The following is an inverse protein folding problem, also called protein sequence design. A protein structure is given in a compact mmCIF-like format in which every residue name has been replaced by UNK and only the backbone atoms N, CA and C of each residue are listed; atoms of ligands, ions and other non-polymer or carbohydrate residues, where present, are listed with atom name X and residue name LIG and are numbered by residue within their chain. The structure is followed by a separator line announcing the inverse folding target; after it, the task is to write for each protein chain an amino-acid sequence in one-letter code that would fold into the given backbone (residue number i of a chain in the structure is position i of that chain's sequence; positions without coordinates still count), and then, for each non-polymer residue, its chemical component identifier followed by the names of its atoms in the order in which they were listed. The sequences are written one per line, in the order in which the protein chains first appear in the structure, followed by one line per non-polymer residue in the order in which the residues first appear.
data_IF_305043292282
#
_entry.id   IF_305043292282
#
_cell.length_a   1.000
_cell.length_b   1.000
_cell.length_c   1.000
_cell.angle_alpha   90.00
_cell.angle_beta   90.00
_cell.angle_gamma   90.00
#
_symmetry.space_group_name_H-M   'P 1'
#
loop_
_entity.id
_entity.type
_entity.pdbx_description
1 polymer ?
#
# COMPACT_ATOMS: atom_id res chain seq x y z
N UNK A 1 3.15 -10.59 30.26
CA UNK A 1 2.01 -10.45 30.12
C UNK A 1 1.57 -9.76 31.40
N UNK A 2 3.11 -8.71 31.84
CA UNK A 2 3.02 -8.99 33.29
C UNK A 2 2.60 -7.28 33.74
N UNK A 3 2.68 -6.51 31.87
CA UNK A 3 2.46 -4.91 32.58
C UNK A 3 0.98 -4.66 33.24
N UNK A 4 0.70 -3.91 33.87
CA UNK A 4 -0.56 -3.24 34.33
C UNK A 4 -1.07 -2.56 33.10
N UNK A 5 -0.89 -2.46 32.51
CA UNK A 5 -1.61 -2.10 30.59
C UNK A 5 -1.93 -2.73 29.87
N UNK A 6 -1.41 -4.17 30.07
CA UNK A 6 -1.71 -5.19 28.98
C UNK A 6 -2.86 -5.57 28.83
N UNK A 7 -3.92 -5.92 29.72
CA UNK A 7 -5.22 -6.20 29.20
C UNK A 7 -5.73 -5.16 28.22
N UNK A 8 -5.86 -3.68 28.66
CA UNK A 8 -6.22 -2.82 28.47
C UNK A 8 -5.88 -2.83 26.80
N UNK A 9 -4.49 -2.70 26.87
CA UNK A 9 -3.98 -2.34 25.34
C UNK A 9 -4.48 -3.52 24.90
N UNK A 10 -4.49 -5.05 25.12
CA UNK A 10 -5.21 -6.04 23.91
C UNK A 10 -6.41 -5.45 23.64
N UNK A 11 -7.20 -5.32 24.91
CA UNK A 11 -8.63 -5.52 24.59
C UNK A 11 -8.87 -4.37 23.46
N UNK A 12 -7.86 -2.95 23.35
CA UNK A 12 -8.39 -1.78 22.51
C UNK A 12 -7.67 -2.29 20.96
N UNK A 13 -6.45 -3.38 21.33
CA UNK A 13 -6.20 -3.83 19.51
C UNK A 13 -7.06 -4.79 19.49
N UNK A 14 -8.00 -5.70 20.08
CA UNK A 14 -8.83 -6.54 19.33
C UNK A 14 -9.80 -5.69 18.63
N UNK A 15 -10.25 -4.95 19.54
CA UNK A 15 -11.65 -4.19 18.96
C UNK A 15 -10.94 -3.40 18.09
N UNK A 16 -10.11 -2.65 18.00
CA UNK A 16 -9.55 -1.80 16.71
C UNK A 16 -9.74 -2.57 15.46
N UNK A 17 -8.94 -4.14 15.21
CA UNK A 17 -9.03 -4.85 14.46
C UNK A 17 -10.47 -5.55 13.84
N UNK A 18 -11.20 -6.50 14.83
CA UNK A 18 -12.15 -6.56 14.62
C UNK A 18 -13.54 -5.22 13.93
N UNK A 19 -13.29 -3.64 14.53
CA UNK A 19 -13.63 -2.83 13.44
C UNK A 19 -13.02 -2.64 12.26
N UNK A 20 -12.12 -2.79 12.28
CA UNK A 20 -11.11 -2.70 10.92
C UNK A 20 -11.51 -3.55 9.83
N UNK A 21 -11.72 -4.69 10.32
CA UNK A 21 -12.21 -6.03 8.77
C UNK A 21 -12.94 -5.81 9.34
N UNK A 22 -14.74 -5.21 9.82
CA UNK A 22 -15.84 -4.89 9.46
C UNK A 22 -15.80 -3.77 8.32
N UNK A 23 -14.74 -2.56 8.64
CA UNK A 23 -14.89 -1.93 7.30
C UNK A 23 -14.21 -2.16 6.40
N UNK A 24 -13.28 -3.23 6.38
CA UNK A 24 -12.33 -3.39 4.99
C UNK A 24 -13.39 -4.07 4.11
N UNK A 25 -12.78 -3.27 2.87
CA UNK A 25 -13.97 -3.20 1.49
C UNK A 25 -14.18 -4.92 1.10
N UNK A 26 -15.30 -5.08 0.36
CA UNK A 26 -15.38 -6.95 -0.04
C UNK A 26 -14.21 -7.27 -0.67
N UNK A 27 -13.75 -6.24 -2.09
CA UNK A 27 -12.68 -6.87 -2.82
C UNK A 27 -11.46 -7.62 -1.94
N UNK A 28 -11.58 -6.85 -0.62
CA UNK A 28 -9.95 -6.71 0.03
C UNK A 28 -10.34 -7.60 0.56
N UNK A 29 -11.52 -8.44 1.31
CA UNK A 29 -11.62 -9.68 1.76
C UNK A 29 -11.76 -10.55 0.87
N UNK A 30 -11.62 -10.56 -0.32
CA UNK A 30 -12.14 -11.79 -0.76
C UNK A 30 -10.49 -12.00 -1.80
N UNK A 31 -9.90 -10.90 -1.60
CA UNK A 31 -8.15 -11.29 -1.76
C UNK A 31 -7.93 -11.87 -0.78
N UNK A 32 -8.13 -11.30 0.27
CA UNK A 32 -7.50 -12.35 1.82
C UNK A 32 -7.92 -13.81 1.90
N UNK A 33 -9.26 -13.91 1.48
CA UNK A 33 -9.39 -15.60 1.42
C UNK A 33 -8.80 -16.32 0.21
N UNK A 34 -8.47 -15.61 -1.18
CA UNK A 34 -7.69 -16.25 -1.68
C UNK A 34 -6.28 -16.55 -1.86
N UNK A 35 -5.62 -15.51 -0.57
CA UNK A 35 -4.21 -15.78 -0.01
C UNK A 35 -3.92 -16.44 0.50
N UNK A 36 -4.96 -16.78 1.55
CA UNK A 36 -5.31 -18.14 2.65
C UNK A 36 -5.39 -19.03 2.22
N UNK A 37 -6.11 -19.35 0.98
CA UNK A 37 -6.18 -20.71 -0.16
C UNK A 37 -4.88 -21.02 -0.35
N UNK A 38 -4.01 -19.55 -1.11
CA UNK A 38 -2.54 -20.28 -1.75
C UNK A 38 -1.70 -19.06 -1.02
N UNK A 39 -1.24 -19.87 0.03
CA UNK A 39 -0.30 -18.83 0.99
C UNK A 39 1.09 -18.61 0.25
N UNK A 40 1.56 -19.35 -0.67
CA UNK A 40 2.71 -19.24 -1.24
C UNK A 40 2.54 -18.59 -2.74
N UNK A 41 1.54 -17.54 -2.65
CA UNK A 41 1.39 -16.96 -3.92
C UNK A 41 2.41 -15.88 -4.38
N UNK A 42 3.25 -15.48 -3.52
CA UNK A 42 4.16 -14.44 -3.75
C UNK A 42 5.49 -14.88 -4.07
N UNK A 43 5.71 -16.76 -3.84
CA UNK A 43 6.74 -17.37 -4.55
C UNK A 43 6.75 -18.08 -6.20
N UNK A 44 6.04 -17.56 -6.13
CA UNK A 44 5.63 -18.32 -7.68
C UNK A 44 6.32 -17.69 -8.94
N UNK A 45 7.15 -17.99 -9.95
CA UNK A 45 7.85 -17.43 -10.84
C UNK A 45 7.14 -16.78 -11.39
N UNK A 46 5.80 -16.52 -11.39
CA UNK A 46 4.89 -15.60 -11.77
C UNK A 46 5.07 -13.94 -11.20
N UNK A 47 5.97 -14.08 -10.11
CA UNK A 47 5.79 -12.82 -9.09
C UNK A 47 7.53 -12.00 -9.99
N UNK A 48 7.00 -10.74 -10.41
CA UNK A 48 7.88 -9.65 -10.84
C UNK A 48 7.59 -8.58 -10.26
N UNK A 49 8.49 -8.37 -9.67
CA UNK A 49 8.66 -7.33 -8.86
C UNK A 49 9.52 -5.66 -9.58
N UNK A 50 8.66 -4.88 -9.45
CA UNK A 50 9.55 -3.18 -9.65
C UNK A 50 9.23 -2.22 -8.59
N UNK A 51 10.31 -0.82 -8.30
CA UNK A 51 10.25 -0.42 -7.72
C UNK A 51 10.35 1.17 -8.35
N UNK A 52 9.90 2.02 -7.55
CA UNK A 52 10.09 3.36 -8.10
C UNK A 52 9.33 4.76 -7.07
N UNK A 53 10.39 5.47 -7.05
CA UNK A 53 10.16 6.79 -6.63
C UNK A 53 8.98 7.86 -7.78
N UNK A 54 7.67 7.93 -6.79
CA UNK A 54 6.40 8.62 -8.36
C UNK A 54 6.59 9.85 -8.48
N UNK A 55 7.74 10.57 -8.01
CA UNK A 55 7.64 11.84 -8.40
C UNK A 55 9.17 11.85 -9.34
N UNK A 56 10.14 10.78 -9.24
CA UNK A 56 11.03 10.71 -10.25
C UNK A 56 10.40 10.09 -11.56
N UNK A 57 9.57 8.91 -11.02
CA UNK A 57 9.15 8.01 -12.49
C UNK A 57 7.62 8.71 -13.31
N UNK A 58 6.96 9.17 -12.50
CA UNK A 58 5.74 9.82 -13.32
C UNK A 58 5.18 11.05 -12.68
N UNK A 59 5.86 11.87 -12.06
CA UNK A 59 5.52 13.33 -11.39
C UNK A 59 4.31 13.47 -10.24
N UNK A 60 3.24 12.24 -10.31
CA UNK A 60 2.53 11.95 -9.06
C UNK A 60 1.95 10.70 -9.14
N UNK A 61 0.72 10.40 -8.55
CA UNK A 61 0.40 9.27 -8.16
C UNK A 61 -0.57 9.27 -9.41
N UNK A 62 -1.25 10.21 -10.25
CA UNK A 62 -2.07 9.55 -11.26
C UNK A 62 -1.22 9.67 -12.57
N UNK A 63 0.01 10.24 -12.98
CA UNK A 63 1.38 9.99 -13.53
C UNK A 63 1.37 8.25 -13.37
N UNK A 64 1.56 7.96 -12.01
CA UNK A 64 1.85 6.17 -11.92
C UNK A 64 0.28 5.31 -12.68
N UNK A 65 -0.59 5.65 -12.66
CA UNK A 65 -1.58 5.44 -12.88
C UNK A 65 -1.82 5.20 -14.18
N UNK A 66 -1.19 6.36 -14.93
CA UNK A 66 -1.24 6.23 -15.97
C UNK A 66 -0.28 5.69 -16.62
N UNK A 67 0.62 4.83 -16.15
CA UNK A 67 1.82 3.84 -16.49
C UNK A 67 1.71 2.64 -16.28
N UNK A 68 0.29 2.05 -15.97
CA UNK A 68 -0.13 0.76 -15.35
C UNK A 68 0.06 0.15 -16.98
N UNK A 69 -0.30 0.42 -17.84
CA UNK A 69 0.29 -0.19 -19.39
C UNK A 69 1.48 -0.42 -19.50
N UNK A 70 2.39 0.73 -19.35
CA UNK A 70 3.37 -0.62 -19.15
C UNK A 70 4.26 -1.09 -18.30
N UNK A 71 3.56 -1.06 -17.22
CA UNK A 71 4.03 -2.06 -16.22
C UNK A 71 3.41 -3.57 -16.69
N UNK A 72 2.12 -3.24 -16.99
CA UNK A 72 1.64 -4.65 -17.59
C UNK A 72 2.34 -5.33 -19.04
N UNK A 73 3.17 -4.35 -19.58
CA UNK A 73 3.68 -4.56 -20.94
C UNK A 73 5.21 -5.36 -20.55
N UNK A 74 5.70 -4.79 -19.59
CA UNK A 74 7.05 -5.30 -18.62
C UNK A 74 6.55 -6.59 -17.72
N UNK A 75 5.38 -6.91 -17.66
CA UNK A 75 5.06 -8.36 -17.11
C UNK A 75 5.19 -7.94 -15.47
N UNK A 76 4.89 -6.98 -14.95
CA UNK A 76 5.28 -6.23 -13.44
C UNK A 76 3.81 -6.63 -12.77
N UNK A 77 3.83 -7.79 -11.61
CA UNK A 77 3.04 -8.31 -11.06
C UNK A 77 3.31 -8.22 -9.41
N UNK A 78 4.04 -7.00 -9.26
CA UNK A 78 4.07 -6.21 -7.98
C UNK A 78 5.25 -4.97 -7.92
N UNK A 79 4.53 -4.27 -7.54
CA UNK A 79 5.19 -2.61 -7.52
C UNK A 79 5.19 -2.01 -6.14
N UNK A 80 6.54 -1.88 -5.89
CA UNK A 80 7.04 -1.16 -4.43
C UNK A 80 7.26 0.27 -4.94
N UNK A 81 6.37 1.43 -4.34
CA UNK A 81 5.89 2.59 -3.79
C UNK A 81 7.43 3.18 -2.83
N UNK A 82 8.58 3.80 -3.30
CA UNK A 82 8.67 4.45 -2.27
C UNK A 82 7.69 5.63 -1.69
N UNK A 83 8.53 6.36 -0.56
CA UNK A 83 7.76 6.36 0.30
C UNK A 83 6.71 7.37 -0.04
N UNK A 84 5.35 7.47 0.24
CA UNK A 84 4.25 8.72 -0.26
C UNK A 84 3.46 9.76 1.20
N UNK A 85 3.54 9.47 1.90
CA UNK A 85 3.38 10.22 2.80
C UNK A 85 4.06 11.05 3.52
N UNK A 86 3.39 11.87 3.86
CA UNK A 86 3.67 13.07 4.40
C UNK A 86 5.03 13.20 5.20
N UNK A 87 6.02 14.26 4.82
CA UNK A 87 7.59 13.91 5.70
C UNK A 87 7.67 15.57 5.62
N UNK A 88 8.70 15.94 6.44
CA UNK A 88 9.27 17.29 6.61
C UNK A 88 10.04 18.02 5.18
N UNK A 89 9.89 19.25 5.01
CA UNK A 89 10.33 19.68 4.00
C UNK A 89 12.20 19.75 4.47
N UNK A 90 12.83 19.56 3.06
CA UNK A 90 13.97 19.71 2.60
C UNK A 90 14.56 18.02 2.83
N UNK A 91 15.60 18.30 4.12
CA UNK A 91 15.70 16.64 4.87
C UNK A 91 15.28 15.70 5.28
N UNK A 92 14.78 14.94 4.70
CA UNK A 92 13.67 14.22 5.03
C UNK A 92 13.86 12.28 5.01
N UNK A 93 15.28 12.48 4.72
CA UNK A 93 15.89 11.05 4.40
C UNK A 93 15.21 10.14 3.15
N UNK A 94 14.77 11.05 2.06
CA UNK A 94 13.99 9.95 0.70
C UNK A 94 12.69 10.56 1.00
N UNK A 95 11.89 11.03 1.77
CA UNK A 95 10.48 10.52 2.87
C UNK A 95 10.57 9.47 3.60
N UNK A 96 11.70 8.92 4.07
CA UNK A 96 11.12 8.11 5.16
C UNK A 96 11.51 8.46 6.39
N UNK A 97 11.57 9.62 6.68
CA UNK A 97 11.46 10.57 8.01
C UNK A 97 9.47 11.03 8.04
N UNK A 98 8.81 10.36 8.01
CA UNK A 98 7.62 10.17 8.19
C UNK A 98 7.23 11.17 9.26
N UNK A 99 6.08 12.37 8.59
CA UNK A 99 5.39 12.93 9.55
C UNK A 99 4.10 12.82 9.79
N UNK A 100 2.84 12.23 9.01
CA UNK A 100 1.77 11.65 9.23
C UNK A 100 1.46 10.72 8.64
N UNK A 101 1.29 9.24 9.01
CA UNK A 101 1.09 7.83 8.12
C UNK A 101 0.00 8.17 7.84
N UNK A 102 -1.27 9.08 8.24
CA UNK A 102 -2.40 9.34 7.73
C UNK A 102 -2.57 9.93 6.22
N UNK A 103 -1.79 11.07 5.99
CA UNK A 103 -1.70 11.55 5.03
C UNK A 103 -0.76 11.28 3.82
N UNK A 104 -0.78 11.33 2.37
CA UNK A 104 -0.50 11.27 1.88
C UNK A 104 0.51 13.11 1.37
N UNK A 105 1.77 12.67 0.95
CA UNK A 105 2.04 14.22 0.99
C UNK A 105 1.65 14.95 -0.27
N UNK A 106 1.10 15.85 -0.48
CA UNK A 106 0.57 17.48 -1.08
C UNK A 106 0.80 16.64 -2.87
N UNK A 107 2.68 16.93 -2.50
CA UNK A 107 3.24 17.01 -3.74
C UNK A 107 2.68 15.75 -4.87
N UNK A 108 2.77 14.56 -3.84
CA UNK A 108 2.52 13.37 -5.11
C UNK A 108 0.67 13.22 -5.06
N UNK A 109 -0.26 13.76 -4.51
CA UNK A 109 -1.34 14.11 -4.31
C UNK A 109 -2.37 13.50 -3.34
N UNK A 110 -3.37 12.64 -3.18
CA UNK A 110 -4.09 12.59 -2.00
C UNK A 110 -4.15 11.22 -1.69
N UNK A 111 -5.04 11.10 -0.51
CA UNK A 111 -5.11 9.90 -0.17
C UNK A 111 -6.22 8.75 -1.15
N UNK A 112 -7.01 9.97 -2.22
CA UNK A 112 -7.68 9.13 -2.70
C UNK A 112 -7.14 8.54 -3.95
N UNK A 113 -6.53 9.61 -4.42
CA UNK A 113 -5.70 9.12 -5.48
C UNK A 113 -5.26 8.09 -5.40
N UNK A 114 -4.44 7.69 -3.83
CA UNK A 114 -3.18 6.34 -3.50
C UNK A 114 -4.49 5.18 -3.70
N UNK A 115 -5.74 5.73 -3.01
CA UNK A 115 -6.98 4.33 -3.22
C UNK A 115 -7.34 4.05 -4.58
N UNK A 116 -6.92 4.76 -5.51
CA UNK A 116 -7.84 4.63 -7.22
C UNK A 116 -6.24 4.13 -7.37
N UNK A 117 -5.18 4.36 -7.44
CA UNK A 117 -4.40 3.93 -7.91
C UNK A 117 -4.05 2.26 -7.57
N UNK A 118 -4.13 2.01 -6.07
CA UNK A 118 -4.34 0.49 -5.62
C UNK A 118 -5.19 -0.17 -6.31
N UNK A 119 -6.30 0.12 -6.36
CA UNK A 119 -7.32 -0.63 -7.09
C UNK A 119 -7.07 -0.54 -8.43
N UNK A 120 -6.83 0.03 -9.50
CA UNK A 120 -6.50 -0.03 -10.55
C UNK A 120 -5.16 -1.20 -10.99
N UNK A 121 -4.42 -1.15 -10.00
CA UNK A 121 -2.78 -2.05 -9.65
C UNK A 121 -3.66 -3.10 -9.71
N UNK A 122 -4.34 -3.55 -8.73
CA UNK A 122 -5.20 -4.73 -8.28
C UNK A 122 -5.79 -5.56 -9.51
N UNK A 123 -6.73 -4.48 -10.02
CA UNK A 123 -7.07 -4.82 -11.39
C UNK A 123 -6.64 -5.55 -12.47
N UNK A 124 -5.62 -4.61 -12.37
CA UNK A 124 -4.34 -5.06 -13.54
C UNK A 124 -3.24 -5.93 -13.07
N UNK A 125 -3.86 -7.06 -12.15
CA UNK A 125 -2.92 -8.04 -11.74
C UNK A 125 -1.50 -7.50 -10.65
N UNK A 126 -1.41 -6.45 -10.38
CA UNK A 126 -0.34 -5.81 -9.75
C UNK A 126 -0.52 -5.77 -8.35
N UNK A 127 0.25 -6.10 -7.70
CA UNK A 127 0.29 -6.33 -5.87
C UNK A 127 1.22 -4.71 -5.33
N UNK A 128 0.54 -3.62 -5.18
CA UNK A 128 1.43 -2.66 -4.54
C UNK A 128 2.01 -2.59 -2.82
N UNK A 129 2.61 -2.14 -3.22
CA UNK A 129 3.57 -2.64 -1.95
C UNK A 129 3.91 -1.00 -1.69
#
# INVERSE_FOLDING_TARGET
GDRYDFLYHLERIVAEAAQSWLDRPAPLKELDRVREEDPRWFQSEKMLGGVYYVDLFAGDLQGMRAKIPYFKELGLTYLHLMPLFKAPDGDNDGGYAVSDYRQVDPKLGTMDDLRALAADLRENGISLV
#
